data_IF_453248105849
#
_entry.id   IF_453248105849
#
_cell.length_a   1.000
_cell.length_b   1.000
_cell.length_c   1.000
_cell.angle_alpha   90.00
_cell.angle_beta   90.00
_cell.angle_gamma   90.00
#
_symmetry.space_group_name_H-M   'P 1'
#
loop_
_entity.id
_entity.type
_entity.pdbx_description
1 polymer ?
#
# COMPACT_ATOMS: atom_id res chain seq x y z
N UNK A 1 -23.10 -11.77 -14.16
CA UNK A 1 -23.08 -11.67 -13.11
C UNK A 1 -22.08 -10.27 -12.78
N UNK A 2 -21.47 -9.70 -13.43
CA UNK A 2 -20.65 -8.57 -12.91
C UNK A 2 -20.61 -7.32 -12.01
N UNK A 3 -21.97 -7.83 -11.90
CA UNK A 3 -22.68 -6.50 -10.96
C UNK A 3 -22.15 -6.52 -9.29
N UNK A 4 -22.40 -8.01 -8.88
CA UNK A 4 -22.06 -8.21 -7.24
C UNK A 4 -21.04 -7.82 -7.01
N UNK A 5 -19.60 -8.48 -7.54
CA UNK A 5 -18.28 -8.06 -7.23
C UNK A 5 -17.95 -6.38 -7.33
N UNK A 6 -18.75 -5.91 -7.95
CA UNK A 6 -18.44 -4.22 -8.05
C UNK A 6 -19.11 -3.59 -6.81
N UNK A 7 -20.44 -4.37 -6.44
CA UNK A 7 -21.12 -3.86 -5.09
C UNK A 7 -20.41 -4.48 -4.11
N UNK A 8 -19.68 -5.59 -3.83
CA UNK A 8 -18.73 -5.96 -2.67
C UNK A 8 -17.73 -4.81 -2.61
N UNK A 9 -16.68 -4.57 -3.61
CA UNK A 9 -16.23 -3.64 -3.65
C UNK A 9 -16.52 -2.33 -2.98
N UNK A 10 -17.40 -1.82 -3.40
CA UNK A 10 -18.14 -0.39 -2.60
C UNK A 10 -18.53 -0.98 -1.61
N UNK A 11 -18.85 -1.57 -1.06
CA UNK A 11 -19.43 -1.89 0.63
C UNK A 11 -18.13 -2.07 1.07
N UNK A 12 -17.08 -2.40 0.77
CA UNK A 12 -15.47 -2.58 1.22
C UNK A 12 -15.04 -1.77 1.42
N UNK A 13 -14.73 -0.68 0.68
CA UNK A 13 -14.66 0.48 0.45
C UNK A 13 -15.31 1.50 1.87
N UNK A 14 -16.47 1.79 1.74
CA UNK A 14 -17.39 2.26 2.69
C UNK A 14 -16.99 1.57 4.40
N UNK A 15 -17.02 0.51 3.93
CA UNK A 15 -16.77 -0.58 5.55
C UNK A 15 -15.10 0.04 6.22
N UNK A 16 -14.03 -0.13 4.95
CA UNK A 16 -12.76 0.59 5.76
C UNK A 16 -12.71 2.04 6.11
N UNK A 17 -13.16 3.01 5.44
CA UNK A 17 -13.62 4.34 5.74
C UNK A 17 -14.39 4.76 6.59
N UNK A 18 -15.27 3.97 7.17
CA UNK A 18 -16.33 3.87 8.30
C UNK A 18 -15.51 4.29 9.60
N UNK A 19 -14.65 3.56 10.03
CA UNK A 19 -13.74 2.49 10.95
C UNK A 19 -12.59 2.95 11.25
N UNK A 20 -11.89 3.25 11.92
CA UNK A 20 -10.37 3.85 11.88
C UNK A 20 -10.01 2.70 12.13
N UNK A 21 -10.11 1.86 12.69
CA UNK A 21 -9.35 0.47 12.98
C UNK A 21 -9.39 -0.52 11.80
N UNK A 22 -10.70 -0.39 10.63
CA UNK A 22 -10.80 -1.29 9.85
C UNK A 22 -9.66 -0.66 8.61
N UNK A 23 -9.95 0.67 8.77
CA UNK A 23 -8.53 1.74 7.94
C UNK A 23 -7.47 1.02 7.50
N UNK A 24 -6.87 1.58 9.57
CA UNK A 24 -5.51 0.70 9.61
C UNK A 24 -5.32 -0.86 9.15
N UNK A 25 -6.11 -1.97 9.35
CA UNK A 25 -5.82 -2.85 9.23
C UNK A 25 -5.64 -3.34 7.20
N UNK A 26 -6.74 -2.15 6.86
CA UNK A 26 -6.88 -2.40 5.42
C UNK A 26 -5.39 -1.57 5.31
N UNK A 27 -4.50 -0.70 5.65
CA UNK A 27 -3.24 -0.28 5.47
C UNK A 27 -2.32 -0.96 5.40
N UNK A 28 -2.34 -1.69 6.40
CA UNK A 28 -1.30 -3.08 7.03
C UNK A 28 -1.08 -3.97 5.40
N UNK A 29 -2.87 -4.39 5.43
CA UNK A 29 -2.71 -5.22 3.96
C UNK A 29 -2.41 -4.92 3.02
N UNK A 30 -2.48 -3.61 2.91
CA UNK A 30 -2.22 -3.15 1.33
C UNK A 30 -0.73 -2.94 1.10
N UNK A 31 0.01 -2.90 2.65
CA UNK A 31 1.47 -2.76 3.11
C UNK A 31 2.46 -4.19 2.25
N UNK A 32 1.78 -4.83 3.16
CA UNK A 32 2.04 -6.34 3.04
C UNK A 32 1.41 -7.18 1.42
N UNK A 33 0.62 -6.17 0.33
CA UNK A 33 0.62 -6.36 -0.53
C UNK A 33 0.44 -5.54 -1.71
N UNK A 34 1.40 -4.76 -1.87
CA UNK A 34 2.26 -3.57 -2.79
C UNK A 34 1.75 -3.52 -4.27
N UNK A 35 1.96 -5.13 -5.10
CA UNK A 35 1.62 -5.59 -6.21
C UNK A 35 -0.05 -5.33 -6.85
N UNK A 36 -0.82 -5.09 -5.54
CA UNK A 36 -2.18 -4.87 -5.65
C UNK A 36 -3.28 -3.95 -5.71
N UNK A 37 -4.07 -3.78 -6.72
CA UNK A 37 -4.41 -2.86 -6.23
C UNK A 37 -5.37 -2.34 -5.12
N UNK A 38 -5.80 -0.59 -4.76
CA UNK A 38 -6.13 -0.29 -3.44
C UNK A 38 -7.98 -1.21 -3.51
N UNK A 39 -8.34 -1.31 -4.80
CA UNK A 39 -9.95 -1.81 -5.06
C UNK A 39 -10.03 -3.45 -4.68
N UNK A 40 -8.95 -4.14 -4.99
CA UNK A 40 -8.46 -5.60 -4.80
C UNK A 40 -8.47 -6.06 -3.61
N UNK A 41 -7.26 -5.20 -3.03
CA UNK A 41 -7.31 -5.77 -1.56
C UNK A 41 -8.57 -5.01 -0.44
N UNK A 42 -9.35 -3.96 -1.07
CA UNK A 42 -10.68 -3.42 -0.53
C UNK A 42 -11.55 -4.61 -0.12
N UNK A 43 -11.77 -5.74 -2.00
CA UNK A 43 -12.07 -6.40 -2.27
C UNK A 43 -12.18 -7.72 -1.67
N UNK A 44 -10.60 -8.28 -1.12
CA UNK A 44 -10.35 -9.17 -0.36
C UNK A 44 -10.96 -9.52 1.11
N UNK A 45 -9.83 -7.58 1.59
CA UNK A 45 -10.82 -7.57 3.16
C UNK A 45 -12.08 -8.01 3.57
N UNK A 46 -13.15 -7.66 2.53
CA UNK A 46 -14.82 -7.79 3.26
C UNK A 46 -15.17 -9.19 2.23
N UNK A 47 -14.43 -10.08 1.85
CA UNK A 47 -14.42 -11.26 1.68
C UNK A 47 -13.45 -12.13 3.15
N UNK A 48 -12.60 -11.41 3.57
CA UNK A 48 -12.00 -12.24 4.33
C UNK A 48 -11.29 -11.24 5.16
N UNK A 49 -11.85 -10.80 6.31
CA UNK A 49 -11.38 -9.63 6.94
C UNK A 49 -10.01 -10.25 7.93
N UNK A 50 -9.54 -11.02 7.79
CA UNK A 50 -8.36 -11.37 8.65
C UNK A 50 -7.28 -11.68 7.55
N UNK A 51 -7.44 -11.17 6.38
CA UNK A 51 -6.38 -11.43 5.15
C UNK A 51 -5.11 -10.70 5.25
N UNK A 52 -4.05 -11.08 5.49
CA UNK A 52 -2.73 -10.53 5.39
C UNK A 52 -2.11 -10.82 4.09
N UNK A 53 -1.00 -11.50 4.19
CA UNK A 53 -0.63 -11.93 2.51
C UNK A 53 -1.50 -12.69 1.56
N UNK A 54 -1.96 -12.40 0.42
CA UNK A 54 -2.40 -13.44 -0.63
C UNK A 54 -1.82 -13.12 -1.78
N UNK A 55 -2.40 -14.10 -2.63
CA UNK A 55 -2.08 -14.28 -3.91
C UNK A 55 -2.72 -15.16 -4.69
N UNK A 56 -2.40 -15.61 -5.88
CA UNK A 56 -2.97 -16.63 -6.61
C UNK A 56 -2.09 -17.55 -6.93
N UNK A 57 -2.41 -18.74 -7.10
CA UNK A 57 -1.94 -20.42 -7.06
C UNK A 57 -0.42 -20.17 -7.69
N UNK A 58 -0.23 -19.39 -8.62
CA UNK A 58 0.86 -19.15 -9.49
C UNK A 58 2.05 -18.44 -8.88
N UNK A 59 0.86 -17.43 -8.04
CA UNK A 59 2.67 -16.45 -6.99
C UNK A 59 2.75 -17.35 -6.04
N UNK A 60 1.72 -18.93 -4.98
CA UNK A 60 2.13 -19.19 -4.30
C UNK A 60 3.03 -19.74 -4.49
N UNK A 61 3.10 -20.57 -5.67
CA UNK A 61 4.19 -21.69 -6.52
C UNK A 61 5.24 -20.81 -6.66
N UNK A 62 5.81 -19.83 -7.26
CA UNK A 62 6.39 -18.83 -7.20
C UNK A 62 7.26 -18.76 -5.80
N UNK A 63 6.49 -18.70 -4.89
CA UNK A 63 7.00 -18.50 -3.52
C UNK A 63 7.50 -19.91 -2.27
N UNK A 64 7.64 -21.40 -3.42
CA UNK A 64 7.50 -22.49 -3.07
C UNK A 64 6.68 -22.91 -1.97
N UNK A 65 5.21 -22.35 -2.14
CA UNK A 65 4.26 -22.44 -1.43
C UNK A 65 3.03 -23.24 -2.30
N UNK A 66 2.10 -24.05 -1.71
CA UNK A 66 0.90 -24.69 -2.39
C UNK A 66 -0.35 -24.25 -1.82
N UNK A 67 -1.50 -23.70 -2.18
CA UNK A 67 -2.65 -23.74 -1.58
C UNK A 67 -2.96 -25.24 -0.94
N UNK A 68 -3.71 -25.07 0.30
CA UNK A 68 -3.66 -27.04 0.78
C UNK A 68 -4.99 -27.59 -0.11
N UNK A 69 -4.98 -28.50 -0.18
CA UNK A 69 -6.01 -28.96 -0.87
C UNK A 69 -7.29 -28.41 0.12
N UNK A 70 -7.26 -28.97 0.76
CA UNK A 70 -8.95 -28.51 2.02
C UNK A 70 -9.53 -26.65 1.47
N UNK A 71 -8.73 -26.33 1.33
CA UNK A 71 -8.86 -24.88 0.85
C UNK A 71 -9.14 -24.21 -0.56
N UNK A 72 -8.50 -25.16 -1.31
CA UNK A 72 -8.85 -24.81 -3.05
C UNK A 72 -10.27 -24.08 -3.26
N UNK A 73 -11.50 -24.29 -2.72
CA UNK A 73 -12.67 -24.18 -2.93
C UNK A 73 -12.77 -22.87 -2.00
N UNK A 74 -12.19 -22.60 -1.32
CA UNK A 74 -11.99 -21.44 -0.55
C UNK A 74 -11.49 -19.74 -0.80
N UNK A 75 -10.90 -19.77 -1.90
CA UNK A 75 -10.31 -18.73 -2.60
C UNK A 75 -11.19 -16.77 -2.88
N UNK A 76 -10.71 -16.38 -2.34
CA UNK A 76 -11.68 -15.16 -2.39
C UNK A 76 -11.50 -14.61 -3.84
N UNK A 77 -12.21 -13.66 -4.34
CA UNK A 77 -11.74 -13.03 -5.63
C UNK A 77 -11.66 -11.63 -6.12
N UNK A 78 -10.50 -11.68 -7.00
CA UNK A 78 -10.31 -10.31 -7.11
C UNK A 78 -10.40 -10.32 -8.66
N UNK A 79 -10.45 -8.73 -9.33
CA UNK A 79 -10.20 -8.69 -10.27
C UNK A 79 -8.70 -8.68 -10.94
N UNK A 80 -8.44 -9.25 -12.12
CA UNK A 80 -7.28 -9.35 -12.89
C UNK A 80 -7.55 -9.18 -14.24
N UNK A 81 -6.83 -8.81 -15.16
CA UNK A 81 -6.55 -8.58 -16.45
C UNK A 81 -6.56 -9.85 -17.30
N UNK A 82 -7.62 -9.83 -18.19
CA UNK A 82 -7.91 -11.08 -19.13
C UNK A 82 -6.49 -11.34 -19.81
N UNK A 83 -6.64 -12.09 -20.09
CA UNK A 83 -5.46 -12.78 -20.76
C UNK A 83 -5.91 -13.09 -22.46
N UNK A 84 -7.18 -12.88 -22.60
CA UNK A 84 -7.31 -13.24 -24.02
C UNK A 84 -8.27 -11.69 -24.56
N UNK A 85 -8.39 -10.89 -24.16
CA UNK A 85 -9.04 -9.57 -24.85
C UNK A 85 -9.00 -8.43 -23.58
N UNK A 86 -9.83 -7.34 -24.17
CA UNK A 86 -10.08 -6.12 -23.23
C UNK A 86 -10.76 -6.30 -22.36
N UNK A 87 -10.84 -6.00 -20.83
CA UNK A 87 -11.24 -6.31 -19.66
C UNK A 87 -10.83 -7.04 -18.50
N UNK A 88 -11.60 -7.18 -17.64
CA UNK A 88 -11.12 -7.65 -16.07
C UNK A 88 -12.14 -9.55 -16.30
N UNK A 89 -11.43 -10.01 -15.51
CA UNK A 89 -11.67 -11.63 -14.74
C UNK A 89 -11.62 -11.58 -13.54
N UNK A 90 -12.61 -12.58 -13.18
CA UNK A 90 -12.70 -12.46 -11.84
C UNK A 90 -11.79 -14.17 -11.26
N UNK A 91 -10.43 -13.88 -10.37
CA UNK A 91 -9.64 -14.68 -10.13
C UNK A 91 -9.28 -14.85 -8.61
N UNK A 92 -9.26 -16.18 -8.33
CA UNK A 92 -9.19 -16.65 -6.59
C UNK A 92 -7.95 -16.57 -6.56
N UNK A 93 -7.86 -15.48 -5.49
CA UNK A 93 -6.73 -15.84 -3.89
C UNK A 93 -6.62 -16.14 -2.75
N UNK A 94 -6.09 -16.59 -2.47
CA UNK A 94 -5.39 -17.53 -1.35
C UNK A 94 -4.94 -16.42 -0.30
N UNK A 95 -5.28 -16.69 1.17
CA UNK A 95 -4.12 -16.03 1.84
C UNK A 95 -3.29 -16.70 2.68
N UNK A 96 -2.02 -16.37 2.90
CA UNK A 96 -0.93 -17.28 3.56
C UNK A 96 -1.24 -18.32 4.18
N UNK A 97 -2.71 -17.91 5.01
CA UNK A 97 -3.12 -19.06 6.00
C UNK A 97 -3.85 -20.23 5.17
N UNK A 98 -4.04 -20.15 4.35
CA UNK A 98 -4.88 -21.06 3.27
C UNK A 98 -3.52 -22.15 2.53
N UNK A 99 -1.92 -22.08 2.92
CA UNK A 99 -1.43 -22.25 1.99
C UNK A 99 -0.04 -22.96 3.26
N UNK A 100 0.40 -23.73 2.61
CA UNK A 100 1.47 -24.42 2.85
C UNK A 100 2.79 -24.79 2.09
N UNK A 101 4.28 -25.06 2.84
CA UNK A 101 5.53 -24.75 2.32
C UNK A 101 6.04 -23.54 2.93
N UNK A 102 7.23 -23.35 2.42
CA UNK A 102 8.44 -22.36 2.90
C UNK A 102 8.01 -20.91 4.02
N UNK A 103 8.43 -20.72 4.87
CA UNK A 103 8.13 -19.47 5.23
C UNK A 103 8.06 -18.10 4.50
N UNK A 104 7.26 -17.17 4.59
CA UNK A 104 7.58 -16.14 4.14
C UNK A 104 8.69 -15.37 4.89
N UNK A 105 9.43 -14.79 3.74
CA UNK A 105 10.51 -14.49 4.67
C UNK A 105 10.00 -12.84 4.99
N UNK A 106 10.10 -12.38 5.91
CA UNK A 106 9.92 -10.60 6.09
C UNK A 106 10.79 -9.83 6.00
N UNK A 107 11.30 -9.39 5.04
CA UNK A 107 12.55 -8.43 4.85
C UNK A 107 11.84 -6.64 5.41
N UNK A 108 12.10 -6.98 7.14
CA UNK A 108 11.88 -5.25 7.64
C UNK A 108 13.80 -4.84 7.01
N UNK A 109 13.04 -3.47 6.50
CA UNK A 109 15.01 -2.70 6.53
C UNK A 109 15.27 -2.41 7.56
N UNK A 110 16.38 -2.53 7.99
CA UNK A 110 16.73 -2.43 9.33
C UNK A 110 17.38 -0.76 8.88
N UNK A 111 16.92 0.02 10.55
CA UNK A 111 17.04 1.60 10.11
C UNK A 111 18.40 2.27 10.05
N UNK A 112 19.61 1.86 9.89
CA UNK A 112 20.94 2.03 9.85
C UNK A 112 21.61 1.14 8.93
N UNK A 113 20.85 0.81 7.97
CA UNK A 113 20.88 -0.46 6.66
C UNK A 113 21.60 0.37 5.11
N UNK A 114 22.16 0.14 4.81
CA UNK A 114 22.44 0.51 3.13
C UNK A 114 21.49 -0.09 2.46
N UNK A 115 20.50 -0.85 2.50
CA UNK A 115 18.70 -0.77 2.20
C UNK A 115 18.15 0.25 2.53
N UNK A 116 18.26 0.32 3.74
CA UNK A 116 17.34 2.15 4.03
C UNK A 116 17.76 3.00 3.43
N UNK A 117 19.08 3.72 2.93
CA UNK A 117 20.07 4.71 2.48
C UNK A 117 19.58 4.19 0.92
N UNK A 118 19.60 3.50 0.66
CA UNK A 118 19.21 3.37 -1.02
C UNK A 118 17.78 3.40 -1.30
N UNK A 119 16.96 2.70 -0.31
CA UNK A 119 15.45 2.91 -0.30
C UNK A 119 14.61 4.42 -0.35
N UNK A 120 15.47 5.16 0.76
CA UNK A 120 15.25 6.94 0.81
C UNK A 120 15.70 7.05 0.07
N UNK A 121 17.01 7.37 -0.76
CA UNK A 121 17.35 7.95 -1.87
C UNK A 121 16.14 7.56 -3.38
N UNK A 122 15.77 6.14 -3.47
CA UNK A 122 14.48 6.00 -4.58
C UNK A 122 13.33 6.78 -4.15
N UNK A 123 13.25 6.78 -2.99
CA UNK A 123 11.86 7.86 -2.40
C UNK A 123 11.81 9.41 -3.01
N UNK A 124 12.98 9.75 -2.74
CA UNK A 124 13.38 11.49 -3.13
C UNK A 124 12.86 11.36 -4.28
N UNK A 125 13.26 10.70 -5.55
CA UNK A 125 13.10 10.65 -6.52
C UNK A 125 11.38 10.44 -6.77
N UNK A 126 10.64 10.01 -6.03
CA UNK A 126 9.64 10.09 -6.07
C UNK A 126 8.91 11.55 -5.66
N UNK A 127 9.61 12.37 -5.61
CA UNK A 127 8.95 13.68 -5.37
C UNK A 127 8.24 14.59 -6.52
N UNK A 128 6.96 15.21 -6.19
CA UNK A 128 6.57 16.11 -7.08
C UNK A 128 7.42 17.54 -7.33
N UNK A 129 7.87 17.79 -5.81
CA UNK A 129 8.54 19.25 -6.21
C UNK A 129 9.30 19.34 -5.60
N UNK A 130 10.03 20.63 -5.92
CA UNK A 130 12.00 19.96 -5.12
C UNK A 130 11.56 20.11 -3.90
N UNK A 131 13.08 19.47 -3.59
CA UNK A 131 13.68 18.96 -2.16
C UNK A 131 14.18 20.22 -1.96
N UNK A 132 14.62 20.71 -0.34
CA UNK A 132 15.43 21.79 -0.26
C UNK A 132 15.97 21.52 1.54
N UNK A 133 17.12 21.57 1.50
CA UNK A 133 18.01 21.52 2.85
C UNK A 133 17.63 22.24 3.96
N UNK A 134 17.20 21.96 4.93
CA UNK A 134 17.06 23.34 6.25
C UNK A 134 16.74 22.77 7.54
N UNK A 135 18.00 22.25 8.10
CA UNK A 135 18.52 22.20 9.58
C UNK A 135 17.26 22.76 10.27
N UNK A 136 16.99 24.18 10.31
CA UNK A 136 16.00 24.51 11.04
C UNK A 136 14.92 24.05 11.77
N UNK A 137 13.88 22.94 10.94
CA UNK A 137 13.07 22.41 11.07
C UNK A 137 13.21 21.12 11.97
N UNK A 138 11.97 21.53 13.41
CA UNK A 138 12.48 20.60 14.36
C UNK A 138 11.60 18.72 13.96
N UNK A 139 11.38 18.88 12.77
CA UNK A 139 10.55 17.20 12.29
C UNK A 139 11.76 16.97 10.60
N UNK A 140 11.60 15.02 10.61
CA UNK A 140 12.56 15.35 9.47
C UNK A 140 12.24 15.84 7.76
N UNK A 141 10.77 15.97 7.71
CA UNK A 141 10.50 16.89 6.37
C UNK A 141 9.25 17.54 6.29
N UNK A 142 8.68 18.69 5.85
CA UNK A 142 7.41 19.72 6.21
C UNK A 142 7.55 19.79 4.22
N UNK A 143 6.51 19.49 3.78
CA UNK A 143 5.80 20.44 2.87
C UNK A 143 5.50 21.64 2.91
N UNK A 144 5.50 22.56 2.09
CA UNK A 144 5.11 23.77 1.63
C UNK A 144 3.84 24.07 0.78
N UNK A 145 2.77 24.27 0.74
CA UNK A 145 1.91 24.21 0.10
C UNK A 145 2.22 25.82 -0.54
N UNK A 146 2.00 26.77 -0.24
CA UNK A 146 2.45 28.12 -0.41
C UNK A 146 3.75 28.28 -1.53
N UNK A 147 4.81 27.60 -1.09
CA UNK A 147 6.23 27.66 -2.00
C UNK A 147 6.16 26.70 -3.06
N UNK A 148 5.36 24.79 -3.09
CA UNK A 148 5.69 24.06 -3.38
C UNK A 148 6.82 23.80 -3.48
N UNK A 149 7.14 23.50 -2.37
CA UNK A 149 8.50 22.66 -1.98
C UNK A 149 8.67 21.65 -0.31
N UNK A 150 9.35 20.95 -0.36
CA UNK A 150 9.49 20.05 0.61
C UNK A 150 10.93 20.66 1.28
N UNK A 151 10.72 20.69 2.16
CA UNK A 151 11.99 20.62 3.08
C UNK A 151 12.34 19.90 4.11
N UNK A 152 14.02 19.49 3.83
CA UNK A 152 14.25 18.15 4.65
C UNK A 152 15.21 18.54 5.51
N UNK A 153 15.35 18.34 6.73
CA UNK A 153 16.61 18.22 7.85
C UNK A 153 17.34 17.21 7.70
N UNK A 154 18.30 17.33 7.49
CA UNK A 154 19.54 16.48 7.40
C UNK A 154 19.67 15.71 8.72
N UNK A 155 19.88 16.22 9.73
CA UNK A 155 19.87 16.05 11.26
C UNK A 155 19.27 14.39 11.38
N UNK A 156 18.17 14.06 10.92
CA UNK A 156 17.88 12.85 11.08
C UNK A 156 18.17 11.87 10.48
N UNK A 157 18.09 10.33 11.37
CA UNK A 157 18.35 9.02 10.62
C UNK A 157 17.55 9.05 9.60
N UNK A 158 18.13 8.00 8.51
CA UNK A 158 17.25 7.81 7.60
C UNK A 158 16.35 6.97 7.23
N UNK A 159 16.12 6.06 8.22
CA UNK A 159 14.58 5.85 8.29
C UNK A 159 13.33 6.72 9.07
N UNK A 160 14.12 7.73 10.02
CA UNK A 160 13.03 9.01 10.17
C UNK A 160 13.06 9.64 8.95
N UNK A 161 14.03 9.76 8.21
CA UNK A 161 14.06 11.27 7.39
C UNK A 161 12.88 10.68 5.76
N UNK A 162 13.03 8.67 5.97
CA UNK A 162 12.07 7.85 5.05
C UNK A 162 10.55 7.88 5.38
N UNK A 163 10.23 7.82 6.50
CA UNK A 163 8.86 8.13 7.14
C UNK A 163 8.22 9.71 6.90
N UNK A 164 9.41 10.83 7.14
CA UNK A 164 8.74 11.78 7.40
C UNK A 164 8.58 12.42 5.22
N UNK A 165 9.17 11.84 4.87
CA UNK A 165 9.52 12.45 3.57
C UNK A 165 8.50 11.69 3.00
N UNK A 166 8.19 10.18 2.80
CA UNK A 166 6.59 10.08 2.49
C UNK A 166 5.33 10.50 2.54
N UNK A 167 5.24 10.44 4.22
CA UNK A 167 4.03 11.61 4.17
C UNK A 167 3.93 12.86 3.71
N UNK A 168 5.35 14.02 3.59
CA UNK A 168 5.44 14.79 2.98
C UNK A 168 5.48 14.81 1.11
N UNK A 169 5.38 13.86 0.69
CA UNK A 169 5.11 13.49 -0.57
C UNK A 169 4.23 13.11 -0.86
N UNK A 170 3.49 12.57 -0.16
CA UNK A 170 1.84 11.93 -0.08
C UNK A 170 0.84 13.86 -0.20
N UNK A 171 1.65 14.33 0.72
CA UNK A 171 0.61 15.87 0.87
C UNK A 171 0.84 16.53 -0.31
N UNK A 172 2.39 16.54 -1.03
CA UNK A 172 2.36 17.25 -1.85
C UNK A 172 2.01 16.81 -3.48
N UNK A 173 1.35 15.56 -3.50
CA UNK A 173 0.73 14.72 -4.45
C UNK A 173 -0.66 15.26 -4.15
N UNK A 174 -1.01 15.19 -3.07
CA UNK A 174 -2.91 15.66 -3.18
C UNK A 174 -2.77 17.14 -3.87
N UNK A 175 -2.22 18.20 -3.53
CA UNK A 175 -1.95 19.68 -3.64
C UNK A 175 -1.69 19.23 -5.45
N UNK A 176 -0.81 18.78 -5.39
CA UNK A 176 -0.45 19.07 -7.31
C UNK A 176 -1.75 18.44 -8.01
N UNK A 177 -2.66 17.45 -7.62
CA UNK A 177 -3.86 17.14 -8.46
C UNK A 177 -5.35 17.91 -8.42
N UNK A 178 -4.81 19.16 -7.44
CA UNK A 178 -6.01 20.10 -7.28
C UNK A 178 -6.87 19.90 -6.31
N UNK A 179 -6.70 18.36 -5.51
CA UNK A 179 -7.24 18.37 -4.60
C UNK A 179 -7.39 19.76 -3.64
N UNK A 180 -8.42 19.85 -2.69
CA UNK A 180 -9.05 21.41 -2.29
C UNK A 180 -7.88 21.48 -1.39
N UNK A 181 -7.35 22.93 -1.62
CA UNK A 181 -6.48 23.98 -0.92
C UNK A 181 -5.99 24.17 0.13
N UNK A 182 -7.74 23.85 0.63
CA UNK A 182 -7.69 23.39 2.28
C UNK A 182 -7.28 22.19 2.75
N UNK A 183 -6.42 20.85 2.55
CA UNK A 183 -6.71 20.05 2.99
C UNK A 183 -5.68 21.05 4.14
N UNK A 184 -5.23 20.13 5.27
CA UNK A 184 -4.92 20.41 6.20
C UNK A 184 -3.97 18.87 6.26
N UNK A 185 -2.65 19.09 7.29
CA UNK A 185 -1.94 18.52 7.51
C UNK A 185 -2.15 16.59 7.82
N UNK A 186 -3.54 16.85 8.44
CA UNK A 186 -3.97 16.11 9.85
C UNK A 186 -5.71 15.38 8.55
N UNK A 187 -5.50 15.51 7.48
CA UNK A 187 -6.25 15.24 6.26
C UNK A 187 -5.83 13.71 5.43
N UNK A 188 -4.19 13.55 5.95
CA UNK A 188 -3.88 12.85 4.49
C UNK A 188 -2.82 11.58 5.46
#
# INVERSE_FOLDING_TARGET
>A
DGKKPNAMQDAGIIQITSDPDAYLRYLNCQADNPSYSAGNVALVMVQDQGATVFGTKDRWKSLMRSVSPTEEKNGVKIYTRSSFGKGYVLTDVYDVRQTTGRDLKHTALQPDSKEMTEALKTLINYSVVPLVSEESIPIPAIYSPEQMKLAINPGFGDAEAFAGIATEIAHARFHAKGYNQNYTREDY
#
